data_IF_468783570083
#
_entry.id   IF_468783570083
#
_cell.length_a   1.000
_cell.length_b   1.000
_cell.length_c   1.000
_cell.angle_alpha   90.00
_cell.angle_beta   90.00
_cell.angle_gamma   90.00
#
_symmetry.space_group_name_H-M   'P 1'
#
loop_
_entity.id
_entity.type
_entity.pdbx_description
1 polymer ?
#
# COMPACT_ATOMS: atom_id res chain seq x y z
N UNK A 1 8.42 18.22 -14.41
CA UNK A 1 7.36 17.84 -13.60
C UNK A 1 8.14 17.44 -11.81
N UNK A 2 8.99 17.94 -11.75
CA UNK A 2 9.90 18.05 -10.51
C UNK A 2 10.18 19.29 -9.15
N UNK A 3 9.03 19.77 -8.66
CA UNK A 3 9.10 20.97 -7.86
C UNK A 3 8.19 20.68 -6.93
N UNK A 4 8.04 19.45 -6.44
CA UNK A 4 7.52 19.78 -5.53
C UNK A 4 7.88 18.93 -4.06
N UNK A 5 9.19 18.66 -4.38
CA UNK A 5 10.07 17.83 -3.22
C UNK A 5 10.16 19.00 -1.76
N UNK A 6 9.79 19.80 -2.01
CA UNK A 6 10.70 21.14 -0.95
C UNK A 6 9.48 20.99 0.41
N UNK A 7 8.67 20.32 0.65
CA UNK A 7 7.60 20.12 1.54
C UNK A 7 8.06 19.28 2.56
N UNK A 8 9.64 18.70 2.26
CA UNK A 8 9.86 17.59 3.35
C UNK A 8 11.33 17.96 3.58
N UNK A 9 11.63 19.30 3.47
CA UNK A 9 13.31 19.95 4.00
C UNK A 9 13.32 20.82 5.28
N UNK A 10 11.94 20.34 6.25
CA UNK A 10 11.77 20.88 7.37
C UNK A 10 11.76 20.35 9.03
N UNK A 11 12.80 18.50 8.52
CA UNK A 11 13.04 17.70 9.37
C UNK A 11 14.29 17.38 9.63
N UNK A 12 15.55 18.96 9.76
CA UNK A 12 16.42 18.73 10.29
C UNK A 12 17.18 19.61 10.75
N UNK A 13 17.50 19.94 12.09
CA UNK A 13 19.26 20.11 12.60
C UNK A 13 18.80 20.12 14.31
N UNK A 14 19.66 18.38 14.48
CA UNK A 14 20.02 18.64 16.10
C UNK A 14 19.57 18.48 17.27
N UNK A 15 19.36 17.54 17.77
CA UNK A 15 19.08 17.45 19.03
C UNK A 15 18.41 16.05 19.78
N UNK A 16 18.91 15.94 20.87
CA UNK A 16 18.72 14.08 21.08
C UNK A 16 17.35 12.95 20.87
N UNK A 17 17.86 11.95 20.20
CA UNK A 17 16.64 11.41 20.37
C UNK A 17 15.44 11.35 19.61
N UNK A 18 14.91 11.64 18.92
CA UNK A 18 13.84 12.04 18.02
C UNK A 18 12.79 10.71 18.95
N UNK A 19 12.31 11.30 19.89
CA UNK A 19 10.75 11.06 20.42
C UNK A 19 10.00 10.65 19.03
N UNK A 20 10.15 9.36 18.80
CA UNK A 20 9.04 9.22 17.10
C UNK A 20 7.90 8.90 17.79
N UNK A 21 6.71 9.75 17.21
CA UNK A 21 4.82 9.41 17.70
C UNK A 21 5.29 7.85 17.85
N UNK A 22 4.51 7.04 19.00
CA UNK A 22 4.10 5.96 18.98
C UNK A 22 2.88 5.03 18.17
N UNK A 23 2.88 4.47 17.33
CA UNK A 23 2.22 3.76 16.71
C UNK A 23 1.03 2.68 17.67
N UNK A 24 -0.11 2.99 17.69
CA UNK A 24 -1.15 2.48 18.12
C UNK A 24 -0.76 1.02 18.07
N UNK A 25 -1.31 -0.21 18.35
CA UNK A 25 -1.30 -1.88 18.45
C UNK A 25 -1.71 -1.60 17.32
N UNK A 26 -3.05 -0.94 16.87
CA UNK A 26 -4.00 -1.44 15.78
C UNK A 26 -3.08 -0.64 14.52
N UNK A 27 -2.84 -0.07 14.62
CA UNK A 27 -1.63 0.97 13.48
C UNK A 27 0.05 -0.11 13.31
N UNK A 28 -0.14 -0.53 14.34
CA UNK A 28 1.38 -1.55 14.01
C UNK A 28 0.52 -2.81 13.18
N UNK A 29 -0.12 -3.14 13.65
CA UNK A 29 -0.77 -4.33 13.26
C UNK A 29 -1.19 -4.24 11.70
N UNK A 30 -1.48 -2.96 10.81
CA UNK A 30 -2.12 -3.26 10.02
C UNK A 30 -0.76 -2.69 8.47
N UNK A 31 0.27 -2.02 9.82
CA UNK A 31 1.32 -1.76 8.94
C UNK A 31 2.00 -3.01 8.41
N UNK A 32 1.93 -4.10 9.60
CA UNK A 32 2.55 -5.07 9.49
C UNK A 32 2.40 -6.30 8.02
N UNK A 33 0.69 -5.86 8.67
CA UNK A 33 0.21 -6.45 6.98
C UNK A 33 0.45 -6.23 6.11
N UNK A 34 0.31 -4.97 5.50
CA UNK A 34 1.33 -3.93 4.54
C UNK A 34 2.75 -4.49 4.05
N UNK A 35 3.46 -4.51 5.27
CA UNK A 35 4.52 -5.15 5.00
C UNK A 35 5.25 -6.42 4.47
N UNK A 36 4.13 -7.29 4.91
CA UNK A 36 4.28 -8.91 4.47
C UNK A 36 3.41 -8.69 2.74
N UNK A 37 2.56 -7.63 2.65
CA UNK A 37 1.71 -7.52 1.17
C UNK A 37 2.44 -7.45 0.22
N UNK A 38 3.78 -6.85 0.67
CA UNK A 38 4.72 -6.46 -0.32
C UNK A 38 6.31 -7.55 -0.75
N UNK A 39 5.83 -8.90 -0.19
CA UNK A 39 6.68 -10.14 -0.62
C UNK A 39 7.79 -9.75 -0.04
N UNK A 40 7.95 -10.02 1.28
CA UNK A 40 9.31 -9.63 1.94
C UNK A 40 10.31 -11.10 1.53
N UNK A 41 11.20 -11.00 2.05
CA UNK A 41 12.77 -12.82 1.60
C UNK A 41 11.93 -13.44 2.82
N UNK A 42 12.66 -14.27 3.12
CA UNK A 42 13.12 -15.21 4.32
C UNK A 42 13.28 -15.19 5.14
N UNK A 43 14.04 -13.70 5.82
CA UNK A 43 14.70 -12.93 6.28
C UNK A 43 13.41 -11.86 6.79
N UNK A 44 12.54 -11.89 6.70
CA UNK A 44 11.27 -10.74 6.47
C UNK A 44 11.86 -9.42 6.36
N UNK A 45 13.22 -9.42 5.58
CA UNK A 45 13.04 -7.80 4.97
C UNK A 45 12.82 -7.75 3.20
N UNK A 46 12.15 -6.53 3.18
CA UNK A 46 11.69 -5.52 2.07
C UNK A 46 13.28 -5.45 1.40
N UNK A 47 13.75 -6.34 0.28
CA UNK A 47 15.14 -6.33 -0.64
C UNK A 47 14.20 -5.88 -2.04
N UNK A 48 15.29 -5.97 -2.99
CA UNK A 48 14.95 -5.45 -4.90
C UNK A 48 14.16 -5.86 -5.58
N UNK A 49 14.06 -7.59 -4.69
CA UNK A 49 13.60 -8.63 -5.55
C UNK A 49 12.00 -8.64 -4.61
N UNK A 50 11.82 -8.09 -4.04
CA UNK A 50 10.50 -8.39 -3.24
C UNK A 50 9.66 -7.70 -4.36
N UNK A 51 9.81 -6.48 -4.96
CA UNK A 51 9.27 -6.05 -5.82
C UNK A 51 9.13 -6.66 -7.13
N UNK A 52 10.10 -7.13 -7.88
CA UNK A 52 9.65 -8.39 -9.10
C UNK A 52 8.48 -9.18 -8.22
N UNK A 53 8.95 -10.25 -7.05
CA UNK A 53 7.89 -10.84 -6.80
C UNK A 53 6.95 -10.37 -6.44
N UNK A 54 6.33 -9.19 -5.93
CA UNK A 54 5.19 -8.29 -5.72
C UNK A 54 4.47 -8.30 -7.01
N UNK A 55 5.01 -7.67 -8.05
CA UNK A 55 4.34 -7.57 -9.93
C UNK A 55 4.23 -8.80 -9.81
N UNK A 56 5.09 -9.70 -10.19
CA UNK A 56 5.03 -11.23 -10.41
C UNK A 56 3.19 -11.88 -10.25
N UNK A 57 3.22 -11.43 -8.85
CA UNK A 57 1.75 -11.66 -7.93
C UNK A 57 0.77 -11.55 -8.72
N UNK A 58 1.02 -9.87 -9.02
CA UNK A 58 0.34 -9.16 -9.19
C UNK A 58 -0.58 -9.35 -11.13
N UNK A 59 0.62 -9.72 -11.84
CA UNK A 59 0.42 -10.14 -13.03
C UNK A 59 -0.49 -11.59 -13.35
N UNK A 60 -0.22 -12.64 -11.98
CA UNK A 60 -0.54 -13.57 -12.26
C UNK A 60 -1.87 -13.92 -11.64
N UNK A 61 -2.52 -12.68 -10.84
CA UNK A 61 -3.61 -12.38 -10.66
C UNK A 61 -4.66 -11.75 -11.35
N UNK A 62 -3.71 -10.51 -12.20
CA UNK A 62 -5.08 -9.79 -12.86
C UNK A 62 -5.27 -10.61 -14.54
N UNK A 63 -3.79 -10.99 -15.06
CA UNK A 63 -3.80 -11.40 -15.98
C UNK A 63 -3.26 -10.68 -17.11
N UNK A 64 -3.11 -9.54 -16.14
CA UNK A 64 -2.32 -8.62 -17.53
C UNK A 64 -1.01 -8.98 -18.17
N UNK A 65 -0.92 -8.38 -19.14
CA UNK A 65 0.28 -9.04 -20.30
C UNK A 65 1.35 -7.93 -19.45
N UNK A 66 2.63 -8.23 -19.11
CA UNK A 66 3.69 -7.29 -18.66
C UNK A 66 4.05 -5.73 -19.49
N UNK A 67 3.73 -5.62 -20.77
CA UNK A 67 4.47 -4.83 -21.06
C UNK A 67 2.95 -4.01 -21.39
N UNK A 68 1.57 -3.99 -21.14
CA UNK A 68 0.44 -3.28 -20.91
C UNK A 68 0.50 -2.11 -20.28
N UNK A 69 -0.23 -1.06 -20.65
CA UNK A 69 -0.17 0.31 -19.86
C UNK A 69 -0.63 -0.32 -18.41
N UNK A 70 -1.50 -1.18 -18.25
CA UNK A 70 -2.05 -1.05 -16.75
C UNK A 70 -0.40 -1.57 -15.58
N UNK A 71 0.37 -2.96 -16.28
CA UNK A 71 1.37 -3.29 -15.58
C UNK A 71 2.40 -2.23 -15.34
N UNK A 72 2.22 -1.44 -16.67
CA UNK A 72 3.35 -0.82 -16.78
C UNK A 72 3.32 0.59 -15.46
N UNK A 73 2.36 1.45 -15.81
CA UNK A 73 1.68 2.14 -14.47
C UNK A 73 1.67 1.39 -12.96
N UNK A 74 1.15 0.35 -12.60
CA UNK A 74 1.24 -0.27 -11.40
C UNK A 74 2.95 -0.62 -11.15
N UNK A 75 3.89 -0.68 -11.93
CA UNK A 75 5.09 -1.07 -11.56
C UNK A 75 5.76 0.03 -11.37
N UNK A 76 5.76 1.05 -12.10
CA UNK A 76 6.31 2.84 -11.93
C UNK A 76 5.79 3.20 -10.43
N UNK A 77 4.61 3.02 -10.08
CA UNK A 77 4.29 3.33 -8.92
C UNK A 77 4.60 2.95 -7.70
N UNK A 78 4.84 1.53 -7.82
CA UNK A 78 5.84 0.63 -6.82
C UNK A 78 7.26 0.75 -6.63
N UNK A 79 7.38 0.59 -7.90
CA UNK A 79 9.31 1.40 -8.19
C UNK A 79 9.28 2.84 -7.31
N UNK A 80 8.98 3.64 -7.26
CA UNK A 80 8.77 4.96 -6.64
C UNK A 80 8.69 4.49 -5.21
N UNK A 81 8.10 4.14 -4.83
CA UNK A 81 7.74 3.59 -3.20
C UNK A 81 8.93 3.03 -2.93
N UNK A 82 9.36 1.98 -3.30
CA UNK A 82 10.05 1.25 -2.89
C UNK A 82 11.92 1.66 -2.86
N UNK A 83 12.16 3.06 -4.16
CA UNK A 83 13.12 3.66 -3.80
C UNK A 83 13.22 4.70 -2.85
N UNK A 84 11.96 5.31 -2.45
CA UNK A 84 12.01 6.09 -1.41
C UNK A 84 11.99 5.41 -0.24
N UNK A 85 11.76 4.40 0.00
CA UNK A 85 11.49 3.31 1.34
C UNK A 85 13.22 2.98 1.49
N UNK A 86 13.93 2.88 0.57
CA UNK A 86 15.15 2.10 0.90
C UNK A 86 16.10 3.33 0.59
N UNK A 87 15.90 4.37 0.45
CA UNK A 87 16.48 5.76 0.51
C UNK A 87 16.63 6.36 2.24
N UNK A 88 14.73 6.34 2.71
CA UNK A 88 14.79 6.50 4.25
C UNK A 88 15.08 5.45 5.14
N UNK A 89 15.44 4.11 4.61
CA UNK A 89 15.99 3.18 5.83
C UNK A 89 17.41 3.30 5.63
N UNK A 90 18.11 4.07 4.06
CA UNK A 90 19.10 3.96 4.29
C UNK A 90 20.02 4.95 5.53
N UNK A 91 21.64 4.84 5.93
CA UNK A 91 22.21 5.79 6.40
C UNK A 91 22.73 7.26 5.70
N UNK A 92 22.57 7.95 6.35
CA UNK A 92 23.02 9.29 5.33
C UNK A 92 24.65 9.24 5.06
N UNK A 93 25.01 8.56 5.76
CA UNK A 93 27.28 7.95 5.80
C UNK A 93 27.41 7.35 4.33
N UNK A 94 26.53 5.57 4.98
CA UNK A 94 26.87 4.54 4.05
C UNK A 94 25.43 4.49 2.68
N UNK A 95 24.95 5.36 2.35
CA UNK A 95 23.95 5.55 1.14
C UNK A 95 22.48 4.99 1.19
N UNK A 96 21.99 4.84 0.36
CA UNK A 96 20.60 3.88 0.31
C UNK A 96 21.02 2.60 0.79
N UNK A 97 19.57 2.18 1.84
CA UNK A 97 19.83 0.68 1.96
C UNK A 97 19.92 -0.19 0.91
N UNK A 98 19.54 -1.61 1.24
CA UNK A 98 20.02 -2.95 0.62
C UNK A 98 18.66 -4.21 0.97
N UNK A 99 18.05 -3.50 2.19
CA UNK A 99 16.72 -4.20 2.62
C UNK A 99 16.23 -3.18 3.47
N UNK A 100 15.38 -3.54 3.85
CA UNK A 100 14.40 -2.66 4.83
C UNK A 100 13.41 -3.69 5.66
N UNK A 101 14.10 -3.50 6.96
CA UNK A 101 13.58 -4.65 8.00
C UNK A 101 12.14 -4.01 8.63
N UNK A 102 11.59 -4.58 9.35
CA UNK A 102 9.77 -4.37 9.54
C UNK A 102 10.13 -3.30 10.45
N UNK A 103 11.05 -2.99 11.37
CA UNK A 103 11.19 -1.81 12.17
C UNK A 103 11.61 -0.42 11.71
N UNK A 104 12.36 -0.64 10.54
CA UNK A 104 12.65 0.55 9.17
C UNK A 104 11.31 0.90 9.04
N UNK A 105 10.11 0.02 9.07
CA UNK A 105 9.46 0.28 8.12
C UNK A 105 8.10 0.55 9.21
N UNK A 106 8.37 0.55 9.92
CA UNK A 106 7.49 1.03 11.27
C UNK A 106 7.93 2.34 11.75
N UNK A 107 9.20 2.77 11.89
CA UNK A 107 9.89 3.78 12.29
C UNK A 107 9.52 4.84 11.13
N UNK A 108 9.31 4.67 9.55
CA UNK A 108 8.82 5.71 8.62
C UNK A 108 7.31 5.87 8.61
N UNK A 109 6.42 4.75 9.24
CA UNK A 109 5.23 5.43 9.11
C UNK A 109 4.69 6.10 10.78
N UNK A 110 5.40 5.68 11.64
CA UNK A 110 5.53 6.69 13.00
C UNK A 110 6.17 7.72 13.49
N UNK A 111 6.74 8.22 11.51
CA UNK A 111 6.76 9.56 11.67
C UNK A 111 6.48 10.42 10.28
N UNK A 112 5.46 9.53 9.59
CA UNK A 112 4.89 10.03 8.15
C UNK A 112 3.27 10.40 9.14
N UNK A 113 2.54 9.22 9.41
CA UNK A 113 1.20 9.54 9.90
C UNK A 113 0.59 10.63 11.06
N UNK A 114 1.42 11.32 11.54
CA UNK A 114 1.02 12.56 13.06
C UNK A 114 0.97 13.73 11.67
N UNK A 115 1.62 13.86 10.64
CA UNK A 115 1.94 15.20 9.65
C UNK A 115 0.80 15.05 9.12
N UNK A 116 -0.09 13.68 8.04
CA UNK A 116 -1.07 13.27 7.02
C UNK A 116 -2.53 14.11 7.79
N UNK A 117 -2.44 15.04 7.61
CA UNK A 117 -4.47 15.42 7.76
C UNK A 117 -5.55 14.96 6.76
N UNK A 118 -4.99 14.50 5.86
CA UNK A 118 -5.72 13.71 4.92
C UNK A 118 -4.89 13.29 3.51
N UNK A 119 -5.23 12.57 2.48
CA UNK A 119 -4.46 12.21 1.60
C UNK A 119 -3.68 13.15 0.37
N UNK A 120 -3.56 14.58 0.80
CA UNK A 120 -3.28 15.18 -0.09
C UNK A 120 -2.23 15.69 0.55
N UNK A 121 -1.64 15.33 1.90
CA UNK A 121 -0.61 15.55 2.76
C UNK A 121 0.44 14.48 2.23
N UNK A 122 -0.13 13.26 1.58
CA UNK A 122 0.91 12.12 1.59
C UNK A 122 1.74 12.35 0.39
N UNK A 123 2.67 11.26 0.26
CA UNK A 123 3.40 11.39 -1.37
C UNK A 123 2.84 10.90 -2.46
N UNK A 124 3.23 11.62 -4.08
CA UNK A 124 2.58 11.23 -5.07
C UNK A 124 2.41 10.11 -5.15
N UNK A 125 3.12 8.76 -5.18
CA UNK A 125 3.20 7.62 -5.00
C UNK A 125 1.78 7.25 -3.88
N UNK A 126 1.50 7.38 -2.62
CA UNK A 126 0.76 6.87 -1.59
C UNK A 126 -0.55 7.26 -2.40
N UNK A 127 -0.46 8.63 -3.15
CA UNK A 127 -1.89 9.32 -3.71
C UNK A 127 -2.26 8.69 -5.13
N UNK A 128 -1.28 7.65 -5.64
CA UNK A 128 -1.98 6.56 -6.95
C UNK A 128 -2.25 5.26 -6.49
N UNK A 129 -1.99 4.63 -5.28
CA UNK A 129 -2.06 3.36 -4.70
C UNK A 129 -3.46 3.24 -4.73
N UNK A 130 -4.24 3.97 -4.21
CA UNK A 130 -5.45 4.21 -3.88
C UNK A 130 -5.93 3.19 -5.57
N UNK A 131 -5.72 4.27 -6.75
CA UNK A 131 -5.95 4.18 -8.03
C UNK A 131 -5.66 2.97 -8.18
N UNK A 132 -4.13 2.34 -8.15
CA UNK A 132 -3.95 1.12 -8.81
C UNK A 132 -4.44 -0.10 -8.05
N UNK A 133 -4.63 -0.07 -6.64
CA UNK A 133 -5.66 -1.24 -5.77
C UNK A 133 -6.89 -1.74 -6.76
N UNK A 134 -7.44 -0.29 -7.22
CA UNK A 134 -8.95 -0.41 -7.36
C UNK A 134 -8.95 -1.16 -9.05
N UNK A 135 -7.80 -0.47 -9.47
CA UNK A 135 -7.39 -1.38 -11.23
C UNK A 135 -7.15 -2.77 -10.51
N UNK A 136 -6.25 -3.48 -10.26
CA UNK A 136 -5.96 -4.68 -9.78
C UNK A 136 -7.78 -5.26 -9.73
N UNK A 137 -8.59 -4.64 -8.85
CA UNK A 137 -9.75 -5.05 -8.21
C UNK A 137 -10.75 -5.58 -9.58
N UNK A 138 -10.76 -4.17 -10.01
CA UNK A 138 -11.76 -4.33 -11.32
C UNK A 138 -11.00 -5.12 -12.74
N UNK A 139 -11.59 -6.36 -12.54
CA UNK A 139 -11.23 -7.19 -13.87
C UNK A 139 -11.87 -7.38 -14.81
N UNK A 140 -12.91 -7.04 -14.74
CA UNK A 140 -14.05 -6.42 -16.13
C UNK A 140 -13.64 -5.52 -17.15
N UNK A 141 -12.99 -4.30 -16.10
CA UNK A 141 -12.46 -3.09 -16.28
C UNK A 141 -13.77 -2.24 -16.38
N UNK A 142 -14.68 -2.44 -16.05
CA UNK A 142 -16.41 -1.57 -16.09
C UNK A 142 -16.55 -0.38 -15.34
N UNK A 143 -15.31 -0.19 -14.31
CA UNK A 143 -15.05 0.99 -13.24
C UNK A 143 -15.65 0.75 -12.24
N UNK A 144 -16.05 -0.24 -11.82
CA UNK A 144 -17.01 -0.60 -10.73
C UNK A 144 -16.28 -1.72 -9.63
N UNK A 145 -16.49 -1.63 -9.09
CA UNK A 145 -16.15 -3.29 -7.91
C UNK A 145 -16.96 -3.90 -7.23
N UNK A 146 -17.19 -4.91 -7.66
CA UNK A 146 -18.35 -5.85 -7.06
C UNK A 146 -17.71 -6.98 -5.98
N UNK A 147 -18.71 -7.50 -5.48
CA UNK A 147 -18.53 -7.99 -4.00
C UNK A 147 -17.86 -9.75 -4.30
N UNK A 148 -17.89 -10.12 -5.86
CA UNK A 148 -17.04 -11.12 -5.99
C UNK A 148 -15.75 -10.96 -6.62
N UNK A 149 -15.59 -9.76 -7.03
CA UNK A 149 -14.16 -8.88 -7.22
C UNK A 149 -13.55 -8.64 -6.05
N UNK A 150 -14.17 -8.04 -4.88
CA UNK A 150 -13.35 -7.85 -3.85
C UNK A 150 -12.84 -8.98 -3.18
N UNK A 151 -13.79 -10.67 -3.23
CA UNK A 151 -13.79 -12.09 -2.79
C UNK A 151 -12.61 -12.65 -3.49
N UNK A 152 -12.57 -12.54 -4.89
CA UNK A 152 -11.61 -12.97 -5.26
C UNK A 152 -10.07 -12.23 -5.20
N UNK A 153 -10.04 -10.66 -5.02
CA UNK A 153 -8.54 -9.88 -4.68
C UNK A 153 -8.31 -10.58 -3.20
N UNK A 154 -9.10 -10.76 -2.08
CA UNK A 154 -9.33 -11.33 -1.10
C UNK A 154 -8.29 -12.79 -1.08
N UNK A 155 -9.28 -13.61 -1.94
CA UNK A 155 -8.46 -14.95 -1.87
C UNK A 155 -7.16 -14.98 -2.74
N UNK A 156 -6.92 -14.42 -3.86
CA UNK A 156 -6.18 -14.73 -4.56
C UNK A 156 -4.97 -13.65 -4.70
N UNK A 157 -5.13 -12.39 -4.15
CA UNK A 157 -4.13 -11.56 -4.13
C UNK A 157 -3.37 -10.92 -2.28
N UNK A 158 -4.21 -11.51 -1.50
CA UNK A 158 -4.36 -11.40 0.04
C UNK A 158 -3.75 -12.30 0.75
N UNK A 159 -4.56 -13.65 -0.13
CA UNK A 159 -4.79 -14.98 0.45
C UNK A 159 -4.96 -15.30 1.22
N UNK A 160 -6.13 -14.58 2.00
CA UNK A 160 -6.92 -15.31 2.74
C UNK A 160 -7.43 -16.34 2.89
N UNK A 161 -7.95 -17.35 4.36
CA UNK A 161 -8.78 -18.20 3.85
C UNK A 161 -10.11 -18.21 2.98
N UNK A 162 -10.66 -18.94 2.55
CA UNK A 162 -11.94 -18.73 1.51
C UNK A 162 -13.14 -18.23 2.19
N UNK A 163 -12.90 -18.37 3.56
CA UNK A 163 -14.40 -18.18 5.01
C UNK A 163 -14.17 -16.69 4.94
N UNK A 164 -12.67 -16.52 5.31
CA UNK A 164 -12.49 -15.01 5.63
C UNK A 164 -12.54 -14.29 4.64
N UNK A 165 -12.02 -14.47 3.73
CA UNK A 165 -12.55 -13.73 2.28
C UNK A 165 -13.57 -13.33 2.30
N UNK A 166 -14.66 -14.30 1.95
CA UNK A 166 -15.94 -14.23 1.57
C UNK A 166 -16.46 -12.78 2.94
N UNK A 167 -16.23 -13.24 4.21
CA UNK A 167 -16.41 -12.34 5.28
C UNK A 167 -16.16 -11.32 5.14
N UNK A 168 -14.59 -10.67 4.90
CA UNK A 168 -14.22 -9.58 4.75
C UNK A 168 -14.89 -8.42 3.24
N UNK A 169 -14.97 -9.31 2.52
CA UNK A 169 -15.79 -9.18 0.97
C UNK A 169 -16.74 -7.99 1.33
N UNK A 170 -17.76 -9.67 1.81
CA UNK A 170 -19.11 -8.94 2.25
C UNK A 170 -19.19 -7.49 2.50
N UNK A 171 -18.33 -7.14 3.82
CA UNK A 171 -18.14 -6.03 5.17
C UNK A 171 -17.68 -4.82 4.23
N UNK A 172 -16.14 -5.37 3.64
CA UNK A 172 -15.78 -4.23 3.05
C UNK A 172 -16.83 -3.90 1.88
N UNK A 173 -17.38 -4.22 1.00
CA UNK A 173 -18.39 -4.39 0.13
C UNK A 173 -19.46 -3.70 0.81
N UNK A 174 -20.00 -3.52 1.40
CA UNK A 174 -21.28 -2.66 2.49
C UNK A 174 -20.68 -1.80 3.07
N UNK A 175 -19.56 -1.76 3.59
CA UNK A 175 -18.85 -0.17 3.49
C UNK A 175 -18.57 0.96 2.84
N UNK A 176 -18.35 0.58 1.27
CA UNK A 176 -17.86 0.97 0.56
C UNK A 176 -18.79 1.14 -0.41
N UNK A 177 -20.14 0.18 -0.61
CA UNK A 177 -21.32 0.60 -0.85
C UNK A 177 -22.10 1.61 0.20
N UNK A 178 -22.79 2.58 -0.35
CA UNK A 178 -24.26 3.25 0.25
C UNK A 178 -25.03 2.49 0.30
N UNK A 179 -26.45 2.27 0.55
CA UNK A 179 -27.33 1.57 1.00
C UNK A 179 -28.11 1.52 -0.66
N UNK A 180 -27.73 2.22 -1.47
CA UNK A 180 -29.18 2.24 -2.71
C UNK A 180 -27.93 2.19 -4.03
N UNK A 181 -26.46 1.79 -3.58
CA UNK A 181 -25.64 1.83 -5.06
C UNK A 181 -25.30 0.22 -4.58
N UNK A 182 -25.80 -0.52 -5.98
CA UNK A 182 -25.53 -2.00 -5.75
C UNK A 182 -24.05 -2.26 -6.64
N UNK A 183 -22.87 -1.00 -6.57
CA UNK A 183 -21.93 -1.07 -7.21
C UNK A 183 -20.95 -0.01 -6.15
N UNK A 184 -19.41 -0.32 -6.15
CA UNK A 184 -18.64 1.08 -5.84
C UNK A 184 -17.81 1.32 -6.78
N UNK A 185 -17.97 2.94 -6.26
CA UNK A 185 -17.64 3.50 -7.88
C UNK A 185 -16.06 4.18 -6.98
N UNK A 186 -14.84 4.50 -7.99
CA UNK A 186 -13.42 5.11 -7.45
C UNK A 186 -13.56 6.00 -6.65
N UNK A 187 -14.61 6.79 -6.58
CA UNK A 187 -14.74 8.19 -5.42
C UNK A 187 -15.52 7.52 -4.33
N UNK A 188 -15.94 6.60 -3.95
CA UNK A 188 -16.29 5.87 -2.66
C UNK A 188 -15.09 5.17 -2.03
N UNK A 189 -14.03 4.27 -2.89
CA UNK A 189 -12.89 4.25 -2.56
C UNK A 189 -12.10 4.68 -1.82
N UNK A 190 -11.84 5.92 -2.58
CA UNK A 190 -11.36 7.10 -2.30
C UNK A 190 -11.27 7.50 -0.83
N UNK A 191 -12.44 7.55 -0.28
CA UNK A 191 -13.23 7.57 1.03
C UNK A 191 -12.30 6.39 2.28
N UNK A 192 -12.68 5.17 1.84
CA UNK A 192 -12.59 4.38 2.31
C UNK A 192 -11.80 3.59 2.66
N UNK A 193 -10.53 3.91 2.34
CA UNK A 193 -8.63 3.58 1.81
C UNK A 193 -8.21 3.71 3.26
N UNK A 194 -9.42 4.24 4.06
CA UNK A 194 -9.40 3.74 5.41
C UNK A 194 -8.71 1.77 5.89
N UNK A 195 -7.73 1.99 5.30
CA UNK A 195 -7.30 0.12 5.67
C UNK A 195 -7.94 -0.49 6.25
N UNK A 196 -9.06 -1.21 6.26
CA UNK A 196 -9.77 -2.24 6.28
C UNK A 196 -9.72 -3.56 5.59
N UNK A 197 -8.01 -3.78 6.25
CA UNK A 197 -7.70 -5.03 5.81
C UNK A 197 -8.31 -5.92 7.59
N UNK A 198 -8.62 -7.32 7.49
CA UNK A 198 -9.30 -7.83 7.88
C UNK A 198 -8.49 -7.78 9.33
N UNK A 199 -9.31 -8.05 10.48
CA UNK A 199 -7.85 -8.74 11.70
C UNK A 199 -8.90 -9.92 11.81
N UNK A 200 -7.92 -10.67 12.31
CA UNK A 200 -8.10 -12.63 12.47
C UNK A 200 -9.28 -12.70 13.26
#
# INVERSE_FOLDING_TARGET
LLKQADGWARVETGGPAMSGFTLTPFQTEKLEYFFKFFEPDDQNNLVHDSLDRFMKRILEFTGWERDSPDARECREVHEAFFEILFDKAGDPEQGRATKVTLEDWLGLWSNLIPGCKGLYNFPIWMRLLPKTLFRIIDRDQNGLVTEDELREFYKGMVNLDPREAEGNAKLAYAQMTDVSSDHCRYEACDSSLKLNLPSP
#
